data_IF_188569302651
#
_entry.id   IF_188569302651
#
_cell.length_a   1.000
_cell.length_b   1.000
_cell.length_c   1.000
_cell.angle_alpha   90.00
_cell.angle_beta   90.00
_cell.angle_gamma   90.00
#
_symmetry.space_group_name_H-M   'P 1'
#
loop_
_entity.id
_entity.type
_entity.pdbx_description
1 polymer ?
#
# COMPACT_ATOMS: atom_id res chain seq x y z
N UNK A 1 -9.40 16.80 16.23
CA UNK A 1 -9.81 16.38 14.71
C UNK A 1 -11.25 15.44 15.32
N UNK A 2 -11.79 14.86 14.33
CA UNK A 2 -13.07 13.99 14.48
C UNK A 2 -12.96 12.54 14.31
N UNK A 3 -13.08 11.77 15.59
CA UNK A 3 -13.20 10.42 15.75
C UNK A 3 -13.97 10.05 14.94
N UNK A 4 -13.83 8.59 14.01
CA UNK A 4 -14.04 7.71 13.07
C UNK A 4 -15.70 7.53 13.81
N UNK A 5 -17.09 7.82 12.97
CA UNK A 5 -17.83 6.99 13.36
C UNK A 5 -18.54 6.01 14.22
N UNK A 6 -19.14 6.00 15.35
CA UNK A 6 -19.25 4.57 16.24
C UNK A 6 -20.70 3.79 15.13
N UNK A 7 -20.20 2.95 15.71
CA UNK A 7 -21.21 1.78 14.85
C UNK A 7 -22.70 2.31 15.26
N UNK A 8 -22.82 2.29 16.64
CA UNK A 8 -24.59 3.47 16.82
C UNK A 8 -24.82 4.62 16.12
N UNK A 9 -23.82 5.53 15.66
CA UNK A 9 -24.03 6.48 14.60
C UNK A 9 -24.03 6.03 13.61
N UNK A 10 -23.60 5.05 12.79
CA UNK A 10 -23.60 4.64 11.88
C UNK A 10 -24.91 4.12 11.42
N UNK A 11 -25.00 3.67 12.53
CA UNK A 11 -26.51 2.95 12.52
C UNK A 11 -27.96 3.59 12.63
N UNK A 12 -27.36 5.07 13.34
CA UNK A 12 -28.54 5.73 13.46
C UNK A 12 -28.59 6.61 12.01
N UNK A 13 -27.71 6.61 11.07
CA UNK A 13 -28.00 7.39 10.16
C UNK A 13 -28.35 6.49 8.66
N UNK A 14 -27.56 4.91 8.75
CA UNK A 14 -27.59 4.10 7.26
C UNK A 14 -27.34 2.91 8.33
N UNK A 15 -28.63 2.29 8.68
CA UNK A 15 -28.70 0.62 9.49
C UNK A 15 -28.44 -0.31 8.39
N UNK A 16 -28.89 0.03 7.36
CA UNK A 16 -28.22 -0.95 6.71
C UNK A 16 -26.81 -1.40 5.99
N UNK A 17 -26.12 -0.02 6.33
CA UNK A 17 -24.50 0.10 6.04
C UNK A 17 -23.71 -0.36 7.09
N UNK A 18 -24.04 0.27 8.81
CA UNK A 18 -23.66 -0.51 9.42
C UNK A 18 -23.86 -2.04 9.80
N UNK A 19 -25.22 -2.87 9.45
CA UNK A 19 -25.44 -3.62 9.33
C UNK A 19 -23.85 -4.63 8.02
N UNK A 20 -23.94 -4.37 7.01
CA UNK A 20 -22.98 -4.38 6.09
C UNK A 20 -21.22 -3.88 6.63
N UNK A 21 -20.82 -3.22 7.25
CA UNK A 21 -19.56 -3.03 8.57
C UNK A 21 -19.29 -4.55 9.00
N UNK A 22 -20.88 -4.50 10.25
CA UNK A 22 -20.05 -5.60 10.72
C UNK A 22 -20.12 -7.07 10.13
N UNK A 23 -21.26 -7.17 9.98
CA UNK A 23 -21.61 -8.57 9.34
C UNK A 23 -20.19 -9.06 8.16
N UNK A 24 -20.14 -8.31 7.24
CA UNK A 24 -19.89 -8.59 5.62
C UNK A 24 -18.65 -8.35 5.98
N UNK A 25 -17.95 -7.43 6.61
CA UNK A 25 -16.82 -6.24 6.30
C UNK A 25 -15.87 -6.68 7.51
N UNK A 26 -16.67 -7.17 8.70
CA UNK A 26 -15.25 -7.03 9.91
C UNK A 26 -15.69 -8.86 10.65
N UNK A 27 -16.95 -9.27 10.31
CA UNK A 27 -17.27 -11.07 10.51
C UNK A 27 -17.15 -11.57 9.42
N UNK A 28 -16.76 -10.60 8.45
CA UNK A 28 -16.88 -11.76 6.99
C UNK A 28 -15.13 -11.26 6.70
N UNK A 29 -15.43 -10.63 5.47
CA UNK A 29 -13.77 -10.08 4.39
C UNK A 29 -12.64 -10.21 5.76
N UNK A 30 -12.92 -9.71 6.57
CA UNK A 30 -11.45 -9.78 7.92
C UNK A 30 -10.87 -10.89 8.23
N UNK A 31 -11.87 -11.78 8.32
CA UNK A 31 -11.74 -13.31 8.54
C UNK A 31 -11.06 -13.91 7.70
N UNK A 32 -11.61 -13.88 6.79
CA UNK A 32 -11.27 -14.59 4.90
C UNK A 32 -9.12 -14.98 5.10
N UNK A 33 -8.82 -16.58 5.28
CA UNK A 33 -7.24 -16.90 5.53
C UNK A 33 -6.70 -16.67 4.55
N UNK A 34 -7.12 -16.24 3.77
CA UNK A 34 -6.17 -16.21 2.47
C UNK A 34 -5.03 -15.17 2.76
N UNK A 35 -5.33 -14.17 3.28
CA UNK A 35 -4.75 -13.10 3.52
C UNK A 35 -4.87 -12.36 4.93
N UNK A 36 -3.24 -12.30 5.79
CA UNK A 36 -3.13 -12.19 7.30
C UNK A 36 -3.65 -10.92 7.59
N UNK A 37 -4.38 -11.07 9.11
CA UNK A 37 -4.77 -9.82 9.25
C UNK A 37 -3.98 -8.70 9.23
N UNK A 38 -2.82 -8.99 9.34
CA UNK A 38 -1.11 -7.78 9.47
C UNK A 38 -1.44 -7.55 7.93
N UNK A 39 -1.58 -8.32 6.82
CA UNK A 39 -1.51 -7.63 5.55
C UNK A 39 -2.88 -6.91 5.18
N UNK A 40 -4.03 -7.75 5.61
CA UNK A 40 -5.34 -6.48 5.39
C UNK A 40 -4.83 -5.32 5.90
N UNK A 41 -4.55 -5.17 7.21
CA UNK A 41 -3.61 -3.76 7.57
C UNK A 41 -3.38 -2.92 6.70
N UNK A 42 -2.20 -3.77 6.27
CA UNK A 42 -1.46 -2.83 5.05
C UNK A 42 -1.58 -2.53 3.99
N UNK A 43 -2.39 -2.93 3.21
CA UNK A 43 -3.43 -3.10 2.11
C UNK A 43 -4.63 -1.95 2.40
N UNK A 44 -5.13 -1.98 3.70
CA UNK A 44 -6.17 -1.16 3.92
C UNK A 44 -5.58 0.53 4.62
N UNK A 45 -4.81 0.46 5.20
CA UNK A 45 -4.08 1.71 5.33
C UNK A 45 -3.42 2.47 4.02
N UNK A 46 -3.16 1.81 3.05
CA UNK A 46 -2.56 1.70 2.02
C UNK A 46 -3.34 2.32 1.19
N UNK A 47 -4.43 1.77 1.35
CA UNK A 47 -5.69 2.88 0.62
C UNK A 47 -6.11 4.08 1.10
N UNK A 48 -6.39 4.06 2.61
CA UNK A 48 -6.80 4.94 3.43
C UNK A 48 -5.74 6.31 2.85
N UNK A 49 -4.67 6.31 3.34
CA UNK A 49 -3.62 6.85 2.47
C UNK A 49 -4.00 7.67 1.14
N UNK A 50 -3.39 6.75 0.65
CA UNK A 50 -3.52 6.92 -1.11
C UNK A 50 -4.89 8.10 -1.57
N UNK A 51 -6.19 7.61 -0.91
CA UNK A 51 -7.30 8.61 -1.01
C UNK A 51 -7.35 9.25 -0.26
N UNK A 52 -6.61 10.01 0.92
CA UNK A 52 -6.75 10.79 1.77
C UNK A 52 -8.13 10.84 2.54
N UNK A 53 -8.05 9.78 2.52
CA UNK A 53 -9.25 9.29 3.59
C UNK A 53 -9.54 9.36 5.21
N UNK A 54 -8.89 11.08 5.59
CA UNK A 54 -8.16 10.81 7.08
C UNK A 54 -9.57 10.10 8.23
N UNK A 55 -10.80 10.75 8.22
CA UNK A 55 -11.55 9.91 8.95
C UNK A 55 -11.49 8.73 9.88
N UNK A 56 -11.32 7.40 8.81
CA UNK A 56 -11.00 5.76 9.07
C UNK A 56 -9.26 5.81 9.49
N UNK A 57 -8.44 6.74 9.32
CA UNK A 57 -6.98 6.38 9.04
C UNK A 57 -6.45 6.19 11.26
N UNK A 58 -7.60 6.75 11.94
CA UNK A 58 -7.34 6.15 13.34
C UNK A 58 -7.28 5.25 13.66
N UNK A 59 -8.59 4.94 13.46
CA UNK A 59 -9.23 3.07 13.78
C UNK A 59 -8.23 2.31 13.18
N UNK A 60 -7.54 2.35 12.23
CA UNK A 60 -7.26 1.47 11.23
C UNK A 60 -5.48 1.75 11.76
N UNK A 61 -4.82 2.30 11.94
CA UNK A 61 -3.96 2.65 12.09
C UNK A 61 -3.62 1.73 13.82
N UNK A 62 -4.69 1.87 15.23
CA UNK A 62 -5.06 0.71 15.75
C UNK A 62 -5.10 -0.19 15.74
N UNK A 63 -5.94 -0.60 14.52
CA UNK A 63 -6.29 -2.14 14.33
C UNK A 63 -4.55 -2.64 13.43
N UNK A 64 -4.08 -2.39 13.11
CA UNK A 64 -2.91 -2.28 12.40
C UNK A 64 -1.91 -2.50 13.34
N UNK A 65 -1.28 -1.48 14.44
CA UNK A 65 -1.18 -2.26 15.84
C UNK A 65 -1.15 -3.27 16.27
N UNK A 66 -2.38 -3.72 16.41
CA UNK A 66 -3.21 -4.92 17.03
C UNK A 66 -3.15 -6.09 16.12
N UNK A 67 -3.00 -6.00 15.03
CA UNK A 67 -2.88 -6.94 13.61
C UNK A 67 -0.96 -6.79 13.66
N UNK A 68 -0.21 -6.36 14.71
CA UNK A 68 1.29 -6.48 14.68
C UNK A 68 2.20 -6.17 13.31
N UNK A 69 1.35 -5.36 12.81
CA UNK A 69 2.34 -4.09 11.91
C UNK A 69 3.32 -3.27 12.91
N UNK A 70 4.18 -3.11 12.61
CA UNK A 70 5.27 -2.05 13.78
C UNK A 70 5.24 -0.69 13.22
N UNK A 71 5.69 -0.26 13.98
CA UNK A 71 5.46 1.22 14.41
C UNK A 71 6.50 1.98 13.03
N UNK A 72 7.59 1.26 12.70
CA UNK A 72 8.70 1.75 12.16
C UNK A 72 7.88 0.91 10.25
N UNK A 73 7.08 -0.15 9.98
CA UNK A 73 6.65 -0.39 9.43
C UNK A 73 5.57 0.70 8.39
N UNK A 74 4.42 1.22 9.63
CA UNK A 74 3.76 2.00 9.32
C UNK A 74 4.56 3.50 9.06
N UNK A 75 5.27 3.74 10.09
CA UNK A 75 6.08 5.23 9.80
C UNK A 75 6.84 5.22 8.02
N UNK A 76 7.20 4.05 7.66
CA UNK A 76 7.40 3.98 6.45
C UNK A 76 6.67 3.87 5.27
N UNK A 77 5.51 3.07 5.57
CA UNK A 77 4.18 2.90 4.72
C UNK A 77 3.95 4.63 4.22
N UNK A 78 4.10 5.48 5.05
CA UNK A 78 3.65 7.17 4.80
C UNK A 78 4.51 7.57 4.20
N UNK A 79 6.57 7.24 4.59
CA UNK A 79 7.04 7.84 3.79
C UNK A 79 7.29 7.45 2.56
N UNK A 80 6.62 6.10 2.02
CA UNK A 80 6.94 5.60 0.65
C UNK A 80 5.16 6.00 -0.07
N UNK A 81 3.89 6.43 0.51
CA UNK A 81 3.08 6.74 -0.18
C UNK A 81 2.87 8.31 -0.37
N UNK A 82 3.87 8.90 0.38
CA UNK A 82 4.59 10.70 0.08
C UNK A 82 4.75 10.52 -1.52
N UNK A 83 5.83 9.72 -1.93
CA UNK A 83 6.17 9.68 -3.28
C UNK A 83 4.98 8.60 -4.60
N UNK A 84 3.92 7.46 -3.81
CA UNK A 84 3.47 6.92 -4.98
C UNK A 84 1.90 7.47 -5.09
N UNK A 85 1.55 8.12 -3.85
CA UNK A 85 0.19 9.00 -3.67
C UNK A 85 -0.27 10.56 -3.07
N UNK A 86 1.80 11.13 -3.23
CA UNK A 86 1.50 12.43 -3.27
C UNK A 86 1.54 12.84 -1.46
N UNK A 87 2.14 14.00 -1.57
CA UNK A 87 3.01 14.91 0.23
C UNK A 87 1.66 14.94 0.64
N UNK A 88 0.58 15.85 0.15
CA UNK A 88 -0.48 16.18 1.14
C UNK A 88 -1.30 14.84 2.05
N UNK A 89 -1.16 13.97 0.86
CA UNK A 89 -1.61 12.76 1.50
C UNK A 89 -1.10 11.80 2.66
N UNK A 90 0.03 11.59 2.46
CA UNK A 90 1.38 11.36 3.32
C UNK A 90 1.13 12.27 5.04
N UNK A 91 1.16 13.75 4.54
CA UNK A 91 1.33 14.62 5.51
C UNK A 91 0.39 14.46 6.53
N UNK A 92 -0.68 14.49 5.83
CA UNK A 92 -2.31 13.93 6.46
C UNK A 92 -2.23 13.02 7.28
N UNK A 93 -1.50 11.87 6.80
CA UNK A 93 -1.24 10.30 7.67
C UNK A 93 -0.27 10.43 8.56
N UNK A 94 0.46 11.55 8.32
CA UNK A 94 1.70 11.23 9.43
C UNK A 94 1.10 12.40 10.64
N UNK A 95 0.22 13.40 10.50
CA UNK A 95 -0.75 14.03 11.32
C UNK A 95 -1.91 13.01 12.01
N UNK A 96 -2.44 11.82 11.71
CA UNK A 96 -3.37 10.80 12.19
C UNK A 96 -2.37 9.80 12.65
N UNK A 97 -1.47 9.54 12.20
CA UNK A 97 -0.46 8.33 13.07
C UNK A 97 0.53 8.84 14.29
N UNK A 98 0.58 9.93 14.46
CA UNK A 98 1.39 10.52 15.53
C UNK A 98 0.20 10.93 16.22
N UNK A 99 -1.00 10.88 16.95
CA UNK A 99 -2.07 10.62 17.86
C UNK A 99 -1.94 9.10 18.30
N UNK A 100 -2.02 8.22 17.40
CA UNK A 100 -2.33 7.02 17.51
C UNK A 100 -0.60 6.82 18.36
N UNK A 101 0.28 7.07 17.68
CA UNK A 101 1.46 6.96 18.08
C UNK A 101 1.63 7.26 19.87
N UNK A 102 1.06 8.72 19.96
CA UNK A 102 1.50 9.30 21.51
C UNK A 102 0.28 8.20 22.41
N UNK A 103 -1.09 7.84 21.99
CA UNK A 103 -1.82 7.06 22.65
C UNK A 103 -1.36 5.53 23.01
N UNK A 104 0.15 5.15 22.38
CA UNK A 104 0.32 3.81 22.40
C UNK A 104 2.08 4.14 22.87
N UNK A 105 2.08 5.20 23.27
CA UNK A 105 3.24 5.49 23.67
C UNK A 105 4.71 4.99 22.84
N UNK A 106 4.38 5.09 21.41
CA UNK A 106 5.18 4.89 20.36
C UNK A 106 6.30 6.12 20.58
N UNK A 107 7.21 5.80 20.37
CA UNK A 107 8.46 7.02 20.18
C UNK A 107 9.48 6.83 18.89
N UNK A 108 10.13 7.57 18.50
CA UNK A 108 10.86 8.07 17.79
C UNK A 108 11.75 6.94 17.42
N UNK A 109 12.41 6.29 18.45
CA UNK A 109 13.13 5.04 18.24
C UNK A 109 13.01 3.93 18.21
N UNK A 110 11.30 3.83 17.71
CA UNK A 110 10.44 2.65 17.25
C UNK A 110 10.55 3.06 15.77
N UNK A 111 10.52 3.77 15.35
CA UNK A 111 9.82 4.34 13.89
C UNK A 111 11.45 4.24 12.91
N UNK A 112 10.75 3.91 11.51
CA UNK A 112 12.08 3.79 10.83
C UNK A 112 13.07 5.34 10.82
N UNK A 113 14.18 4.46 11.03
CA UNK A 113 15.35 5.80 10.94
C UNK A 113 15.39 6.03 9.62
N UNK A 114 15.67 7.95 9.61
CA UNK A 114 16.24 8.65 8.87
C UNK A 114 17.43 8.18 7.92
N UNK A 115 18.50 8.18 8.81
CA UNK A 115 20.00 7.19 8.38
C UNK A 115 19.39 6.02 8.43
N UNK A 116 19.75 5.05 6.76
CA UNK A 116 19.40 3.43 7.03
C UNK A 116 20.77 2.95 5.87
N UNK A 117 21.43 1.63 6.58
CA UNK A 117 21.79 1.09 5.79
C UNK A 117 20.40 1.00 4.50
N UNK A 118 21.14 0.68 3.28
CA UNK A 118 20.17 0.51 2.07
C UNK A 118 20.41 -1.14 1.83
N UNK A 119 19.25 -1.72 1.42
CA UNK A 119 19.18 -3.22 0.65
C UNK A 119 19.79 -3.41 -0.49
N UNK A 120 20.56 -5.01 -0.61
CA UNK A 120 20.91 -4.74 -1.84
C UNK A 120 20.61 -4.46 -3.17
N UNK A 121 21.00 -3.81 -4.22
CA UNK A 121 20.58 -3.03 -5.47
C UNK A 121 20.94 -4.63 -6.28
N UNK A 122 19.62 -5.00 -6.79
CA UNK A 122 20.10 -5.82 -8.50
C UNK A 122 20.63 -4.44 -9.69
N UNK A 123 21.68 -4.28 -9.32
CA UNK A 123 22.40 -3.62 -10.62
C UNK A 123 22.23 -3.84 -11.92
N UNK A 124 22.41 -4.87 -12.50
CA UNK A 124 21.21 -5.38 -13.58
C UNK A 124 19.89 -4.72 -13.93
N UNK A 125 19.20 -5.39 -12.95
CA UNK A 125 17.91 -4.97 -13.40
C UNK A 125 17.33 -3.61 -13.01
N UNK A 126 18.69 -2.99 -12.52
CA UNK A 126 18.03 -1.18 -12.13
C UNK A 126 18.52 -0.77 -13.68
N UNK A 127 19.79 -1.29 -13.82
CA UNK A 127 20.59 -0.79 -15.30
C UNK A 127 19.52 -0.34 -16.44
N UNK A 128 18.92 -2.09 -16.58
CA UNK A 128 18.05 -2.31 -17.74
C UNK A 128 16.55 -1.22 -17.63
N UNK A 129 16.21 -1.40 -16.42
CA UNK A 129 15.05 -0.20 -16.09
C UNK A 129 15.18 1.38 -16.66
N UNK A 130 16.24 2.02 -15.82
CA UNK A 130 16.97 3.02 -16.09
C UNK A 130 17.37 3.65 -17.83
N UNK A 131 17.72 2.22 -18.32
CA UNK A 131 18.27 2.39 -19.94
C UNK A 131 16.83 2.90 -20.60
N UNK A 132 15.87 1.69 -20.25
CA UNK A 132 14.36 1.84 -21.16
C UNK A 132 13.75 3.39 -20.57
N UNK A 133 13.74 3.83 -19.07
CA UNK A 133 12.77 5.11 -18.91
C UNK A 133 13.61 5.96 -20.19
N UNK A 134 14.95 6.00 -19.43
CA UNK A 134 15.43 7.33 -20.18
C UNK A 134 15.47 7.33 -21.62
N UNK A 135 15.42 6.25 -22.75
CA UNK A 135 15.70 6.06 -23.93
C UNK A 135 13.87 6.38 -24.23
N UNK A 136 12.43 6.56 -23.85
CA UNK A 136 11.35 6.69 -23.68
C UNK A 136 10.55 7.94 -23.20
N UNK A 137 11.37 8.17 -22.32
CA UNK A 137 11.16 9.64 -21.28
C UNK A 137 11.90 10.52 -21.60
N UNK A 138 13.48 10.61 -21.54
CA UNK A 138 14.15 11.26 -21.17
C UNK A 138 14.84 12.49 -21.96
N UNK A 139 13.99 12.71 -23.61
CA UNK A 139 14.13 13.76 -23.75
C UNK A 139 12.43 14.65 -23.61
N UNK A 140 11.58 14.46 -22.65
CA UNK A 140 10.33 14.19 -22.24
C UNK A 140 10.72 15.79 -21.53
N UNK A 141 10.99 14.63 -19.95
CA UNK A 141 10.74 15.09 -19.00
C UNK A 141 12.34 14.86 -17.92
N UNK A 142 13.38 15.44 -18.45
CA UNK A 142 14.67 14.77 -17.81
C UNK A 142 14.52 14.64 -16.40
N UNK A 143 14.34 15.72 -15.40
CA UNK A 143 14.22 16.01 -14.24
C UNK A 143 13.64 14.38 -13.56
N UNK A 144 12.22 14.01 -14.13
CA UNK A 144 11.03 13.27 -13.52
C UNK A 144 12.69 12.06 -13.72
N UNK A 145 12.85 11.70 -14.74
CA UNK A 145 13.72 10.22 -15.46
C UNK A 145 15.21 10.46 -13.85
N UNK A 146 15.53 11.29 -13.79
CA UNK A 146 16.83 11.80 -12.69
C UNK A 146 15.90 11.01 -11.00
N UNK A 147 14.94 12.00 -11.01
CA UNK A 147 14.09 11.38 -9.90
C UNK A 147 14.20 10.06 -9.56
N UNK A 148 13.64 9.49 -10.56
CA UNK A 148 12.76 7.97 -10.57
C UNK A 148 14.32 7.08 -10.20
N UNK A 149 15.40 6.95 -10.78
CA UNK A 149 16.49 6.53 -10.25
C UNK A 149 17.17 7.04 -9.76
N UNK A 150 17.44 8.45 -8.98
CA UNK A 150 18.08 8.35 -7.76
C UNK A 150 17.78 8.69 -6.28
N UNK A 151 16.19 8.88 -6.73
CA UNK A 151 15.23 8.88 -5.26
C UNK A 151 14.29 7.80 -5.10
N UNK A 152 14.03 7.34 -6.32
CA UNK A 152 13.21 6.09 -6.31
C UNK A 152 13.91 4.68 -5.94
N UNK A 153 14.60 4.57 -7.60
CA UNK A 153 14.85 3.13 -7.20
C UNK A 153 16.54 2.81 -6.61
N UNK A 154 16.91 3.92 -6.52
CA UNK A 154 18.23 3.65 -5.88
C UNK A 154 17.99 4.40 -4.21
N UNK A 155 17.15 4.91 -4.12
CA UNK A 155 17.02 4.73 -2.43
C UNK A 155 16.18 4.09 -1.71
N UNK A 156 14.40 5.00 -2.09
CA UNK A 156 13.21 4.71 -1.56
C UNK A 156 12.82 3.03 -1.37
N UNK A 157 12.98 2.17 -2.61
CA UNK A 157 12.69 1.38 -2.81
C UNK A 157 14.05 0.38 -2.13
N UNK A 158 15.07 0.23 -2.19
CA UNK A 158 16.42 0.10 -0.73
C UNK A 158 16.18 0.21 0.40
N UNK A 159 15.01 0.80 0.86
CA UNK A 159 15.42 1.21 2.54
C UNK A 159 14.65 -0.01 3.23
N UNK A 160 15.32 -0.29 4.18
CA UNK A 160 14.82 -1.71 5.10
C UNK A 160 13.69 -1.34 6.12
N UNK A 161 12.91 -0.51 6.15
CA UNK A 161 11.59 -0.33 7.05
C UNK A 161 10.84 -1.06 6.76
N UNK A 162 10.46 -0.91 5.31
CA UNK A 162 9.73 -2.10 5.31
C UNK A 162 9.93 -3.68 4.01
N UNK A 163 10.35 -4.90 4.43
CA UNK A 163 10.73 -6.19 3.75
C UNK A 163 9.94 -5.52 2.26
N UNK A 164 10.97 -5.97 1.14
CA UNK A 164 10.70 -5.95 -0.36
C UNK A 164 8.76 -6.17 -0.54
N UNK A 165 8.70 -7.31 -0.48
CA UNK A 165 7.39 -7.77 -0.47
C UNK A 165 6.23 -6.88 -0.02
N UNK A 166 6.63 -6.38 1.45
CA UNK A 166 5.02 -5.64 1.96
C UNK A 166 5.52 -4.01 0.74
N UNK A 167 6.57 -3.48 0.81
CA UNK A 167 6.90 -2.35 0.10
C UNK A 167 5.73 -2.18 -1.29
N UNK A 168 5.79 -3.30 -1.89
CA UNK A 168 5.62 -3.93 -2.87
C UNK A 168 3.60 -4.02 -3.29
N UNK A 169 3.37 -4.78 -2.03
CA UNK A 169 1.98 -4.83 -1.15
C UNK A 169 1.54 -3.35 -1.07
N UNK A 170 2.08 -2.74 -0.42
CA UNK A 170 1.67 -1.14 -0.41
C UNK A 170 1.37 -0.14 -1.63
N UNK A 171 2.75 -0.41 -2.67
CA UNK A 171 2.68 0.33 -3.43
C UNK A 171 1.43 -0.28 -4.81
N UNK A 172 1.15 -1.77 -4.52
CA UNK A 172 0.14 -2.30 -6.05
C UNK A 172 -1.32 -1.68 -5.07
N UNK A 173 -1.74 -1.86 -3.60
CA UNK A 173 -2.81 -1.38 -3.03
C UNK A 173 -2.86 -0.01 -3.19
N UNK A 174 -2.59 0.95 -3.22
CA UNK A 174 -1.87 2.67 -3.68
C UNK A 174 -2.89 2.51 -5.24
N UNK A 175 -1.78 2.20 -6.04
CA UNK A 175 -2.51 1.98 -7.58
C UNK A 175 -3.72 1.68 -7.95
N UNK A 176 -4.17 0.61 -7.14
CA UNK A 176 -5.65 0.06 -7.25
C UNK A 176 -6.42 0.99 -6.70
N UNK A 177 -5.85 1.28 -5.88
CA UNK A 177 -6.85 2.76 -4.93
C UNK A 177 -7.16 3.65 -5.87
N UNK A 178 -6.29 4.39 -6.57
CA UNK A 178 -6.55 5.49 -7.38
C UNK A 178 -6.84 5.30 -8.68
N UNK A 179 -7.06 3.75 -9.35
CA UNK A 179 -7.02 3.41 -10.70
C UNK A 179 -5.99 3.70 -11.31
N UNK A 180 -5.33 3.59 -11.34
CA UNK A 180 -3.62 3.72 -11.93
C UNK A 180 -3.72 2.87 -12.72
N UNK A 181 -4.05 1.95 -13.47
CA UNK A 181 -4.13 0.69 -14.02
C UNK A 181 -2.63 0.41 -15.05
N UNK A 182 -2.52 1.58 -15.62
CA UNK A 182 -0.97 1.60 -16.02
C UNK A 182 -0.07 1.23 -15.44
N UNK A 183 -0.07 1.22 -14.35
CA UNK A 183 1.38 1.10 -13.61
C UNK A 183 1.46 -0.03 -12.88
N UNK A 184 0.33 -0.68 -12.91
CA UNK A 184 -0.17 -1.89 -12.04
C UNK A 184 1.03 -3.52 -12.49
N UNK A 185 0.48 -3.32 -14.13
CA UNK A 185 1.76 -4.75 -14.61
C UNK A 185 3.47 -4.60 -14.10
N UNK A 186 3.89 -3.64 -13.79
CA UNK A 186 5.52 -3.05 -13.46
C UNK A 186 5.58 -3.70 -12.12
N UNK A 187 4.35 -3.12 -11.17
CA UNK A 187 4.62 -3.36 -9.57
C UNK A 187 3.95 -4.79 -9.16
N UNK A 188 2.83 -5.54 -9.57
CA UNK A 188 2.63 -6.38 -9.39
C UNK A 188 3.62 -7.91 -9.82
N UNK A 189 4.50 -7.71 -10.76
CA UNK A 189 5.53 -8.65 -11.12
C UNK A 189 6.18 -8.26 -10.13
N UNK A 190 7.07 -7.07 -9.85
CA UNK A 190 8.03 -7.16 -8.53
C UNK A 190 7.40 -7.42 -7.54
N UNK A 191 5.96 -7.20 -7.25
CA UNK A 191 5.47 -7.54 -6.01
C UNK A 191 5.66 -9.19 -6.13
N UNK A 192 5.44 -9.43 -6.64
CA UNK A 192 5.27 -11.63 -6.55
C UNK A 192 6.81 -12.16 -7.21
N UNK A 193 7.66 -11.16 -7.51
CA UNK A 193 8.94 -11.41 -7.68
C UNK A 193 9.89 -11.25 -5.99
N UNK A 194 8.94 -10.24 -5.43
CA UNK A 194 9.77 -10.53 -4.01
C UNK A 194 8.93 -11.31 -3.12
N UNK A 195 8.25 -12.30 -3.57
CA UNK A 195 7.63 -13.49 -2.82
C UNK A 195 6.13 -13.00 -2.38
N UNK A 196 4.93 -12.36 -3.23
CA UNK A 196 3.66 -11.98 -3.13
C UNK A 196 2.91 -13.04 -3.79
N UNK A 197 2.43 -14.31 -2.94
CA UNK A 197 1.72 -14.86 -3.56
C UNK A 197 0.96 -14.83 -4.81
N UNK A 198 -0.23 -15.57 -5.83
CA UNK A 198 -0.88 -15.70 -6.13
C UNK A 198 -2.31 -15.48 -5.06
N UNK A 199 -1.90 -16.19 -4.58
CA UNK A 199 -3.31 -15.99 -3.49
C UNK A 199 -3.31 -14.80 -3.16
N UNK A 200 -2.36 -14.13 -2.23
CA UNK A 200 -2.02 -12.94 -1.38
C UNK A 200 -2.69 -11.31 -2.40
N UNK A 201 -2.06 -11.87 -3.79
CA UNK A 201 -2.38 -10.67 -4.67
C UNK A 201 -4.02 -10.91 -4.91
N UNK A 202 -4.45 -12.24 -5.20
CA UNK A 202 -6.08 -12.01 -5.25
C UNK A 202 -6.83 -11.66 -4.13
N UNK A 203 -6.46 -12.14 -2.81
CA UNK A 203 -7.09 -11.96 -1.44
C UNK A 203 -6.72 -9.77 -1.57
N UNK A 204 -5.85 -9.34 -1.87
CA UNK A 204 -5.78 -8.32 -2.06
C UNK A 204 -6.49 -7.53 -3.04
N UNK A 205 -7.28 -8.04 -4.00
CA UNK A 205 -7.68 -7.29 -4.71
C UNK A 205 -9.21 -7.40 -4.17
N UNK A 206 -9.65 -8.76 -3.18
CA UNK A 206 -10.94 -8.88 -2.52
C UNK A 206 -11.12 -7.86 -1.42
N UNK A 207 -9.68 -7.71 -0.52
CA UNK A 207 -9.93 -6.78 0.57
C UNK A 207 -10.51 -5.20 -0.30
N UNK A 208 -9.27 -4.34 -1.45
CA UNK A 208 -9.93 -3.65 -2.03
C UNK A 208 -11.23 -2.91 -2.57
N UNK A 209 -11.76 -3.99 -3.14
CA UNK A 209 -13.03 -4.45 -3.18
C UNK A 209 -14.22 -3.44 -2.51
N UNK A 210 -14.08 -3.57 -1.26
CA UNK A 210 -14.71 -2.75 -0.33
C UNK A 210 -14.15 -1.41 -0.08
N UNK A 211 -12.40 -1.16 0.25
CA UNK A 211 -11.47 0.11 0.50
C UNK A 211 -11.59 1.19 -0.58
N UNK A 212 -11.39 0.59 -1.82
CA UNK A 212 -11.14 1.55 -2.87
C UNK A 212 -12.15 1.12 -3.67
N UNK A 213 -13.62 0.42 -3.06
CA UNK A 213 -14.70 0.23 -4.48
C UNK A 213 -14.36 -1.12 -5.55
N UNK A 214 -15.65 -1.42 -6.01
CA UNK A 214 -15.77 -2.10 -7.02
C UNK A 214 -15.05 -1.60 -8.20
N UNK A 215 -15.96 -0.57 -8.89
CA UNK A 215 -15.25 -0.05 -10.19
C UNK A 215 -13.58 -0.26 -10.22
N UNK A 216 -12.72 0.25 -9.24
CA UNK A 216 -11.32 0.29 -9.37
C UNK A 216 -10.92 -1.06 -9.22
N UNK A 217 -11.38 -1.98 -8.81
CA UNK A 217 -11.16 -3.77 -8.55
C UNK A 217 -11.23 -4.07 -10.33
N UNK A 218 -12.52 -3.86 -10.47
CA UNK A 218 -12.83 -4.65 -11.97
C UNK A 218 -11.90 -3.71 -12.91
N UNK A 219 -11.39 -2.73 -12.59
CA UNK A 219 -10.57 -1.85 -14.00
C UNK A 219 -9.29 -2.36 -13.68
N UNK A 220 -8.90 -3.11 -12.60
CA UNK A 220 -7.57 -3.98 -12.35
C UNK A 220 -7.51 -5.08 -12.67
N UNK A 221 -8.45 -6.08 -12.22
CA UNK A 221 -8.72 -7.41 -12.74
C UNK A 221 -8.12 -7.57 -13.70
N UNK A 222 -8.03 -7.20 -15.14
CA UNK A 222 -7.71 -7.75 -16.42
C UNK A 222 -6.17 -7.58 -16.14
N UNK A 223 -5.79 -6.76 -16.08
CA UNK A 223 -4.07 -6.73 -15.39
C UNK A 223 -3.60 -7.95 -14.49
N UNK A 224 -4.38 -7.61 -13.64
CA UNK A 224 -3.68 -9.45 -12.55
C UNK A 224 -4.11 -10.64 -13.73
N UNK A 225 -5.10 -10.80 -14.27
CA UNK A 225 -5.27 -11.75 -15.04
C UNK A 225 -4.19 -11.94 -16.07
N UNK A 226 -3.42 -11.04 -16.58
CA UNK A 226 -2.78 -11.13 -17.84
C UNK A 226 -1.69 -11.27 -17.00
N UNK A 227 -0.79 -10.87 -15.99
CA UNK A 227 0.06 -10.87 -15.16
C UNK A 227 0.14 -12.24 -14.56
N UNK A 228 -0.89 -12.88 -14.09
CA UNK A 228 -0.98 -14.42 -13.97
C UNK A 228 -0.63 -14.99 -14.79
N UNK A 229 -1.55 -15.36 -15.65
CA UNK A 229 -1.32 -16.03 -16.91
C UNK A 229 0.22 -16.36 -17.36
N UNK A 230 0.82 -14.94 -17.96
CA UNK A 230 2.04 -14.98 -18.67
C UNK A 230 3.22 -15.27 -17.26
N UNK A 231 3.37 -15.23 -15.85
CA UNK A 231 4.11 -16.16 -15.19
C UNK A 231 3.64 -17.57 -14.44
N UNK A 232 2.31 -17.94 -15.37
CA UNK A 232 2.42 -19.38 -15.11
C UNK A 232 2.80 -20.21 -16.50
N UNK A 233 2.87 -19.56 -17.85
CA UNK A 233 3.31 -19.99 -18.79
C UNK A 233 5.00 -19.67 -19.16
N UNK A 234 5.49 -19.21 -17.98
CA UNK A 234 7.02 -18.70 -18.41
C UNK A 234 8.02 -20.09 -17.40
N UNK A 235 8.64 -20.95 -17.72
CA UNK A 235 9.65 -21.65 -16.69
C UNK A 235 10.28 -20.85 -16.24
N UNK A 236 9.89 -21.12 -14.37
CA UNK A 236 11.02 -20.96 -13.35
C UNK A 236 12.27 -20.73 -13.63
#
# INVERSE_FOLDING_TARGET
MQESPSLADLKSVSPAFERYTTQTVLDGLWMRPQLSPRDRSIVTLSVLIARGQAVEMPFHFRLALDNAVKPAELSEMITHLAFYSGWANATAAAGMAKRIFDERHITENQLAPADVALLPLNEAGEKQRAQMVQENFGAVAPGVVQYTTDVLFRDLWLRPGLAPRDRSLVTVSALVANGQVAQITYHLNRAMDNGLTKEEASETLTQLAFYAGWPNVFSAMPVFKDVFSKRATSPQ
#
